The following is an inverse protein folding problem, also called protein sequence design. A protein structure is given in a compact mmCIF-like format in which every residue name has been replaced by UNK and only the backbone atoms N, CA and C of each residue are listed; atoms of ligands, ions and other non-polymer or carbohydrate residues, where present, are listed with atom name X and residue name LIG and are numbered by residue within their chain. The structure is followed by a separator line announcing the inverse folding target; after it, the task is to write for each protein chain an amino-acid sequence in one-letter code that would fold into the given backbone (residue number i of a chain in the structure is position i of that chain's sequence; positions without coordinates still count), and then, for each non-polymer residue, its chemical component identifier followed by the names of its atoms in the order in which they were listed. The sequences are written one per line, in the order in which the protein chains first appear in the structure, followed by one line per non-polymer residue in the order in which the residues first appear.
data_IF_929441933565
#
_entry.id   IF_929441933565
#
_cell.length_a   1.000
_cell.length_b   1.000
_cell.length_c   1.000
_cell.angle_alpha   90.00
_cell.angle_beta   90.00
_cell.angle_gamma   90.00
#
_symmetry.space_group_name_H-M   'P 1'
#
loop_
_entity.id
_entity.type
_entity.pdbx_description
1 polymer ?
#
# COMPACT_ATOMS: atom_id res chain seq x y z
N UNK A 1 -28.06 29.18 50.09
CA UNK A 1 -27.93 27.91 51.35
C UNK A 1 -28.24 27.16 49.81
N UNK A 2 -27.88 25.84 50.48
CA UNK A 2 -26.93 24.47 49.71
C UNK A 2 -28.42 24.38 49.35
N UNK A 3 -28.54 23.48 48.27
CA UNK A 3 -29.24 22.44 47.30
C UNK A 3 -29.89 20.89 48.68
N UNK A 4 -30.48 20.14 48.27
CA UNK A 4 -30.44 19.18 47.33
C UNK A 4 -31.59 18.52 46.33
N UNK A 5 -31.68 17.91 45.72
CA UNK A 5 -32.28 16.14 44.75
C UNK A 5 -32.30 16.82 43.31
N UNK A 6 -32.83 15.80 42.20
CA UNK A 6 -32.12 14.65 42.33
C UNK A 6 -32.33 14.59 40.98
N UNK A 7 -31.23 14.10 40.02
CA UNK A 7 -31.04 13.34 38.99
C UNK A 7 -29.37 13.25 38.51
N UNK A 8 -28.85 12.31 39.20
CA UNK A 8 -27.42 12.46 39.04
C UNK A 8 -27.46 11.62 37.65
N UNK A 9 -27.35 11.68 36.48
CA UNK A 9 -26.70 11.26 35.42
C UNK A 9 -25.09 11.40 35.30
N UNK A 10 -24.88 10.65 35.96
CA UNK A 10 -23.28 9.51 36.43
C UNK A 10 -23.19 8.53 35.19
N UNK A 11 -22.82 9.42 33.87
CA UNK A 11 -22.07 8.35 32.56
C UNK A 11 -20.60 8.90 33.17
N UNK A 12 -20.50 7.46 33.89
CA UNK A 12 -19.03 7.11 33.95
C UNK A 12 -19.15 5.75 33.33
N UNK A 13 -18.40 5.53 32.86
CA UNK A 13 -18.15 3.68 31.69
C UNK A 13 -18.70 3.42 30.72
N UNK A 14 -18.74 3.23 29.62
CA UNK A 14 -17.83 2.09 29.30
C UNK A 14 -16.48 2.27 28.67
N UNK A 15 -14.88 2.02 27.71
CA UNK A 15 -15.05 2.31 27.14
C UNK A 15 -15.24 1.74 25.49
N UNK A 16 -15.32 2.58 24.87
CA UNK A 16 -15.07 2.14 23.10
C UNK A 16 -13.48 2.24 22.85
N UNK A 17 -13.22 1.03 23.64
CA UNK A 17 -11.63 0.86 22.47
C UNK A 17 -12.05 0.79 20.94
N UNK A 18 -11.41 2.02 20.38
CA UNK A 18 -11.19 1.96 18.98
C UNK A 18 -10.33 1.36 18.58
N UNK A 19 -10.00 -0.09 18.86
CA UNK A 19 -9.38 -0.81 18.16
C UNK A 19 -9.90 -1.25 16.63
N UNK A 20 -9.70 0.65 16.19
CA UNK A 20 -9.19 0.60 14.74
C UNK A 20 -8.12 0.26 14.74
N UNK A 21 -7.36 -0.60 14.31
CA UNK A 21 -6.75 -1.17 13.46
C UNK A 21 -5.67 0.00 13.43
N UNK A 22 -4.69 0.09 13.69
CA UNK A 22 -3.52 0.97 13.17
C UNK A 22 -3.51 0.00 12.40
N UNK A 23 -3.43 -0.44 10.77
CA UNK A 23 -3.11 -1.36 9.94
C UNK A 23 -1.58 -0.63 10.30
N UNK A 24 -0.50 -1.06 10.33
CA UNK A 24 0.65 -1.59 9.63
C UNK A 24 1.02 -2.12 8.59
N UNK A 25 -0.10 -1.28 7.60
CA UNK A 25 0.45 -2.07 6.06
C UNK A 25 0.95 -1.09 5.63
N UNK A 26 1.39 0.08 5.95
CA UNK A 26 2.62 0.13 5.32
C UNK A 26 3.91 -0.14 6.54
N UNK A 27 4.63 -1.45 6.47
CA UNK A 27 6.11 -2.13 6.20
C UNK A 27 6.82 -0.84 6.10
N UNK A 28 7.28 -0.45 6.78
CA UNK A 28 8.18 0.51 5.91
C UNK A 28 9.39 -0.52 5.63
N UNK A 29 9.37 -0.91 4.36
CA UNK A 29 10.27 -1.71 3.76
C UNK A 29 11.69 -1.08 4.19
N UNK A 30 12.60 -1.24 4.88
CA UNK A 30 13.90 -0.72 4.84
C UNK A 30 13.87 -0.66 3.13
N UNK A 31 14.28 0.72 3.16
CA UNK A 31 14.90 1.46 2.03
C UNK A 31 16.12 1.22 1.61
N UNK A 32 16.88 -0.39 2.06
CA UNK A 32 17.96 -0.84 2.29
C UNK A 32 18.47 -0.82 0.86
N UNK A 33 19.35 0.66 1.09
CA UNK A 33 20.05 1.01 0.18
C UNK A 33 19.99 0.50 -0.99
N UNK A 34 19.30 0.19 -1.90
CA UNK A 34 18.62 0.39 -3.46
C UNK A 34 19.62 1.18 -3.79
N UNK A 35 20.54 0.26 -4.71
CA UNK A 35 21.88 1.00 -5.27
C UNK A 35 21.50 2.27 -6.21
N UNK A 36 22.46 3.53 -6.17
CA UNK A 36 21.92 4.62 -6.71
C UNK A 36 21.64 4.22 -7.77
N UNK A 37 20.22 4.58 -8.54
CA UNK A 37 19.46 3.99 -9.61
C UNK A 37 18.63 3.00 -9.41
N UNK A 38 18.32 2.39 -8.63
CA UNK A 38 16.62 1.78 -8.19
C UNK A 38 16.07 2.09 -7.82
N UNK A 39 15.72 3.42 -7.19
CA UNK A 39 14.75 4.54 -6.99
C UNK A 39 14.04 5.05 -8.67
N UNK A 40 12.91 4.11 -8.84
CA UNK A 40 12.31 4.76 -10.35
C UNK A 40 11.19 3.45 -10.72
N UNK A 41 10.97 3.67 -11.99
CA UNK A 41 10.77 2.28 -12.79
C UNK A 41 11.01 1.14 -12.29
N UNK A 42 12.12 1.13 -12.71
CA UNK A 42 12.86 -0.16 -12.60
C UNK A 42 12.35 -1.11 -10.94
N UNK A 43 12.36 -0.55 -9.79
CA UNK A 43 12.25 -0.49 -8.46
C UNK A 43 10.72 -0.89 -8.66
N UNK A 44 9.99 -0.46 -9.34
CA UNK A 44 8.41 -0.42 -9.21
C UNK A 44 8.59 -1.97 -10.15
N UNK A 45 8.94 -2.20 -11.24
CA UNK A 45 9.02 -3.32 -12.02
C UNK A 45 9.43 -4.50 -11.16
N UNK A 46 10.66 -4.50 -10.10
CA UNK A 46 11.25 -5.46 -9.43
C UNK A 46 10.15 -5.64 -8.27
N UNK A 47 9.68 -4.89 -7.38
CA UNK A 47 8.28 -5.18 -6.89
C UNK A 47 7.25 -5.78 -7.46
N UNK A 48 6.80 -5.14 -8.40
CA UNK A 48 6.12 -5.58 -9.25
C UNK A 48 6.17 -7.39 -9.68
N UNK A 49 7.59 -7.66 -10.16
CA UNK A 49 7.91 -9.02 -10.18
C UNK A 49 8.01 -9.77 -8.93
N UNK A 50 8.23 -9.65 -7.76
CA UNK A 50 8.54 -10.65 -6.58
C UNK A 50 6.83 -10.60 -6.36
N UNK A 51 5.89 -9.41 -6.36
CA UNK A 51 4.51 -9.52 -5.93
C UNK A 51 4.08 -10.24 -6.63
N UNK A 52 3.95 -10.50 -7.58
CA UNK A 52 3.65 -11.67 -8.87
C UNK A 52 4.39 -13.09 -8.34
N UNK A 53 5.71 -13.46 -8.31
CA UNK A 53 6.05 -14.42 -8.46
C UNK A 53 5.90 -15.23 -6.82
N UNK A 54 6.06 -14.52 -5.92
CA UNK A 54 5.86 -14.81 -4.50
C UNK A 54 4.57 -15.47 -4.06
N UNK A 55 3.41 -15.03 -5.01
CA UNK A 55 2.03 -14.34 -4.72
C UNK A 55 1.59 -13.29 -3.54
N UNK A 56 2.23 -12.57 -3.49
CA UNK A 56 1.69 -12.06 -2.34
C UNK A 56 0.86 -10.63 -2.39
N UNK A 57 0.69 -10.30 -3.87
CA UNK A 57 -0.19 -8.94 -4.22
C UNK A 57 -1.07 -9.91 -5.04
N UNK A 58 -2.63 -9.05 -4.30
CA UNK A 58 -3.05 -9.44 -5.20
C UNK A 58 -3.20 -8.97 -6.26
N UNK A 59 -3.86 -10.19 -7.49
CA UNK A 59 -3.83 -9.62 -8.67
C UNK A 59 -4.33 -8.45 -9.46
N UNK A 60 -5.51 -7.98 -8.92
CA UNK A 60 -5.83 -6.39 -9.30
C UNK A 60 -4.41 -5.59 -8.76
N UNK A 61 -4.05 -5.67 -7.50
CA UNK A 61 -2.91 -5.17 -7.27
C UNK A 61 -1.64 -4.65 -8.49
N UNK A 62 -1.23 -6.00 -8.71
CA UNK A 62 -0.85 -6.47 -9.65
C UNK A 62 -0.95 -5.46 -11.41
N UNK A 63 -2.09 -6.25 -11.94
CA UNK A 63 -2.88 -5.08 -12.93
C UNK A 63 -2.71 -3.30 -12.87
N UNK A 64 -2.94 -3.17 -11.54
CA UNK A 64 -3.07 -1.74 -11.42
C UNK A 64 -1.41 -1.13 -11.85
N UNK A 65 -0.33 -1.75 -10.72
CA UNK A 65 1.08 -1.10 -11.14
C UNK A 65 1.28 -1.23 -12.67
N UNK A 66 1.19 -2.62 -13.50
CA UNK A 66 1.45 -2.56 -14.41
C UNK A 66 0.86 -1.68 -15.36
N UNK A 67 -0.44 -1.72 -15.33
CA UNK A 67 -0.61 -0.22 -16.26
C UNK A 67 -0.19 0.65 -16.24
N UNK A 68 -0.13 1.62 -14.53
CA UNK A 68 0.44 2.60 -14.31
C UNK A 68 2.13 2.46 -15.17
N UNK A 69 2.54 1.09 -15.16
CA UNK A 69 4.05 1.21 -15.41
C UNK A 69 4.04 1.59 -17.28
N UNK A 70 2.94 1.18 -17.47
CA UNK A 70 2.86 0.95 -19.10
C UNK A 70 1.98 2.67 -19.42
N UNK A 71 2.45 3.37 -18.46
CA UNK A 71 1.11 4.59 -18.66
C UNK A 71 2.50 6.06 -18.96
N UNK A 72 3.54 5.12 -18.05
CA UNK A 72 4.76 6.13 -18.21
C UNK A 72 5.74 5.23 -18.85
N UNK A 73 5.76 4.57 -19.83
CA UNK A 73 6.76 3.98 -20.16
C UNK A 73 7.47 4.78 -21.41
N UNK A 74 6.45 5.89 -21.82
CA UNK A 74 7.30 6.78 -22.90
C UNK A 74 8.52 7.62 -22.67
N UNK A 75 8.01 7.65 -21.42
CA UNK A 75 8.47 9.23 -20.84
C UNK A 75 10.26 7.98 -20.08
N UNK A 76 10.25 7.17 -19.85
CA UNK A 76 11.18 6.09 -19.15
C UNK A 76 11.30 5.06 -19.90
N UNK A 77 12.39 5.23 -20.74
CA UNK A 77 12.71 3.94 -21.59
C UNK A 77 13.01 2.64 -21.37
N UNK A 78 11.85 1.80 -21.25
CA UNK A 78 11.36 0.31 -20.59
C UNK A 78 11.65 -0.46 -21.98
N UNK A 79 12.18 -1.08 -21.87
CA UNK A 79 12.19 -2.50 -22.60
C UNK A 79 11.52 -3.34 -22.99
N UNK A 80 11.53 -3.71 -24.32
CA UNK A 80 10.68 -4.62 -25.18
C UNK A 80 10.55 -5.32 -23.77
N UNK A 81 10.72 -5.98 -23.54
CA UNK A 81 11.15 -7.45 -22.39
C UNK A 81 9.89 -6.97 -21.31
N UNK A 82 9.78 -5.80 -20.74
CA UNK A 82 9.56 -5.09 -19.63
C UNK A 82 7.85 -4.16 -20.12
N UNK A 83 8.01 -4.16 -21.40
CA UNK A 83 6.57 -4.00 -21.38
C UNK A 83 5.81 -5.21 -21.91
N UNK A 84 6.49 -5.91 -22.15
CA UNK A 84 5.61 -7.31 -22.69
C UNK A 84 5.26 -8.08 -21.41
N UNK A 85 6.10 -7.79 -20.32
CA UNK A 85 5.88 -8.48 -19.06
C UNK A 85 4.47 -7.80 -18.68
N UNK A 86 4.44 -6.42 -18.17
CA UNK A 86 3.48 -5.33 -17.58
C UNK A 86 1.85 -6.22 -18.55
N UNK A 87 2.28 -6.07 -20.48
CA UNK A 87 0.77 -6.49 -20.74
C UNK A 87 0.50 -7.44 -20.33
N UNK A 88 1.24 -8.37 -20.10
CA UNK A 88 0.59 -10.10 -19.75
C UNK A 88 -0.20 -10.15 -18.66
N UNK A 89 0.15 -9.54 -17.47
CA UNK A 89 -0.50 -8.78 -16.23
C UNK A 89 -1.88 -8.56 -16.54
N UNK A 90 -1.77 -8.18 -17.83
CA UNK A 90 -3.48 -7.20 -17.84
C UNK A 90 -4.60 -8.29 -18.29
N UNK A 91 -3.71 -9.37 -18.92
CA UNK A 91 -4.67 -10.67 -19.49
C UNK A 91 -5.71 -11.23 -18.36
#
# INVERSE_FOLDING_TARGET
MNDPEDNRNDWEHEGYEDSSEDQPDAEAYEDGELPYGMSGVTGILERLSKGVELGTWPQKKCRMVAEYVLSISDDYWLSTDEVSYCRRLLV
#
